data_IF_171859632480
#
_entry.id   IF_171859632480
#
_cell.length_a   1.000
_cell.length_b   1.000
_cell.length_c   1.000
_cell.angle_alpha   90.00
_cell.angle_beta   90.00
_cell.angle_gamma   90.00
#
_symmetry.space_group_name_H-M   'P 1'
#
loop_
_entity.id
_entity.type
_entity.pdbx_description
1 polymer ?
#
# COMPACT_ATOMS: atom_id res chain seq x y z
N UNK A 1 14.58 -36.37 -35.66
CA UNK A 1 13.81 -36.16 -35.08
C UNK A 1 14.04 -36.24 -33.40
N UNK A 2 14.96 -36.06 -33.24
CA UNK A 2 15.66 -36.11 -31.71
C UNK A 2 15.89 -34.77 -31.09
N UNK A 3 16.41 -33.29 -32.21
CA UNK A 3 16.97 -32.43 -32.04
C UNK A 3 16.04 -31.26 -31.81
N UNK A 4 14.82 -31.16 -31.92
CA UNK A 4 13.72 -30.40 -31.74
C UNK A 4 13.36 -30.19 -30.17
N UNK A 5 12.97 -31.51 -29.50
CA UNK A 5 12.72 -31.54 -28.27
C UNK A 5 13.62 -30.54 -26.99
N UNK A 6 14.88 -30.36 -27.41
CA UNK A 6 15.88 -30.19 -26.22
C UNK A 6 15.57 -28.61 -26.45
N UNK A 7 14.88 -27.66 -27.61
CA UNK A 7 14.63 -26.46 -27.92
C UNK A 7 13.86 -26.20 -27.40
N UNK A 8 12.56 -26.80 -27.11
CA UNK A 8 11.48 -26.26 -26.19
C UNK A 8 11.19 -25.88 -24.55
N UNK A 9 12.18 -26.30 -24.16
CA UNK A 9 12.46 -26.33 -22.56
C UNK A 9 13.56 -24.87 -21.98
N UNK A 10 14.00 -24.54 -23.46
CA UNK A 10 15.45 -23.48 -22.82
C UNK A 10 14.20 -22.09 -22.90
N UNK A 11 13.13 -21.88 -23.65
CA UNK A 11 12.34 -20.32 -24.07
C UNK A 11 11.66 -20.17 -22.47
N UNK A 12 10.49 -20.90 -21.90
CA UNK A 12 10.36 -20.35 -20.28
C UNK A 12 10.81 -19.53 -19.63
N UNK A 13 12.43 -20.16 -19.48
CA UNK A 13 13.37 -19.71 -18.53
C UNK A 13 13.41 -18.25 -18.40
N UNK A 14 13.42 -17.62 -19.74
CA UNK A 14 14.20 -16.24 -20.15
C UNK A 14 12.35 -15.57 -19.71
N UNK A 15 11.20 -15.42 -19.19
CA UNK A 15 10.11 -15.30 -19.25
C UNK A 15 10.01 -15.17 -17.77
N UNK A 16 10.81 -15.84 -16.82
CA UNK A 16 10.66 -15.87 -15.18
C UNK A 16 11.48 -14.87 -14.82
N UNK A 17 12.64 -14.24 -15.55
CA UNK A 17 13.15 -13.25 -15.04
C UNK A 17 13.12 -11.77 -15.63
N UNK A 18 11.51 -11.89 -16.33
CA UNK A 18 10.97 -10.68 -16.39
C UNK A 18 10.25 -10.35 -15.10
N UNK A 19 10.13 -10.85 -14.19
CA UNK A 19 9.22 -10.80 -12.98
C UNK A 19 9.96 -10.81 -11.52
N UNK A 20 10.69 -9.66 -11.06
CA UNK A 20 10.96 -8.89 -9.74
C UNK A 20 12.65 -8.54 -10.08
N UNK A 21 13.02 -7.82 -11.32
CA UNK A 21 14.45 -7.16 -11.41
C UNK A 21 14.39 -5.93 -10.38
N UNK A 22 13.28 -5.31 -10.52
CA UNK A 22 13.41 -4.42 -9.46
C UNK A 22 12.94 -4.75 -7.81
N UNK A 23 14.52 -4.88 -7.23
CA UNK A 23 14.82 -5.21 -5.71
C UNK A 23 13.58 -4.60 -4.54
N UNK A 24 13.52 -4.91 -3.76
CA UNK A 24 12.47 -4.38 -2.87
C UNK A 24 12.72 -2.84 -2.48
N UNK A 25 11.86 -1.86 -3.15
CA UNK A 25 12.17 -0.48 -2.72
C UNK A 25 12.86 -0.01 -1.50
N UNK A 26 13.64 0.84 -1.37
CA UNK A 26 14.47 1.49 -0.74
C UNK A 26 13.12 2.31 0.27
N UNK A 27 13.48 2.56 0.89
CA UNK A 27 12.61 3.06 2.23
C UNK A 27 12.04 4.68 1.73
N UNK A 28 13.06 5.13 1.12
CA UNK A 28 13.20 6.37 0.67
C UNK A 28 12.03 6.67 -0.86
N UNK A 29 12.15 5.78 -1.41
CA UNK A 29 11.17 5.25 -2.59
C UNK A 29 10.02 5.02 -2.33
N UNK A 30 9.53 4.40 -1.16
CA UNK A 30 8.06 3.64 -0.45
C UNK A 30 7.54 5.02 -0.19
N UNK A 31 8.45 5.99 0.95
CA UNK A 31 7.96 7.01 1.26
C UNK A 31 7.25 8.32 0.08
N UNK A 32 8.32 8.07 -1.04
CA UNK A 32 7.95 8.91 -2.22
C UNK A 32 6.65 8.19 -2.50
N UNK A 33 6.51 7.28 -3.05
CA UNK A 33 4.97 6.67 -3.80
C UNK A 33 3.86 6.75 -2.99
N UNK A 34 3.78 7.49 -1.71
CA UNK A 34 2.86 8.31 -0.69
C UNK A 34 2.74 9.26 -0.63
N UNK A 35 3.82 10.25 -1.43
CA UNK A 35 4.24 11.42 -1.40
C UNK A 35 4.56 11.93 0.31
N UNK A 36 5.35 11.14 0.89
CA UNK A 36 5.50 11.41 2.42
C UNK A 36 7.23 11.67 2.86
N UNK A 37 7.51 11.91 4.12
CA UNK A 37 8.87 12.17 4.42
C UNK A 37 9.50 10.66 4.98
N UNK A 38 10.18 9.96 5.02
CA UNK A 38 11.35 8.95 5.32
C UNK A 38 10.68 8.69 6.85
N UNK A 39 10.94 9.51 7.90
CA UNK A 39 10.67 9.57 8.56
C UNK A 39 9.12 9.41 9.54
N UNK A 40 7.95 9.39 8.32
CA UNK A 40 6.72 9.43 8.98
C UNK A 40 6.22 8.29 8.04
N UNK A 41 6.80 7.59 7.21
CA UNK A 41 6.67 6.23 6.94
C UNK A 41 6.85 5.55 7.82
N UNK A 42 8.14 5.72 8.48
CA UNK A 42 8.28 4.48 9.37
C UNK A 42 7.61 4.49 11.01
N UNK A 43 7.49 5.67 11.23
CA UNK A 43 6.19 6.16 11.92
C UNK A 43 5.00 5.14 11.57
N UNK A 44 4.61 5.98 10.61
CA UNK A 44 3.33 4.72 10.11
C UNK A 44 3.17 3.48 9.98
N UNK A 45 4.32 3.06 9.41
CA UNK A 45 4.55 1.69 9.36
C UNK A 45 4.98 0.93 10.77
N UNK A 46 5.48 1.69 11.50
CA UNK A 46 5.52 1.19 12.91
C UNK A 46 3.77 0.71 13.69
N UNK A 47 3.15 2.12 13.11
CA UNK A 47 2.31 1.62 14.07
C UNK A 47 1.05 0.79 12.95
N UNK A 48 0.97 0.77 11.79
CA UNK A 48 0.33 -0.61 11.54
C UNK A 48 0.59 -1.59 11.94
N UNK A 49 2.14 -2.20 12.38
CA UNK A 49 2.68 -3.36 12.83
C UNK A 49 1.59 -3.54 14.18
N UNK A 50 1.96 -2.34 14.98
CA UNK A 50 1.48 -1.92 16.58
C UNK A 50 -0.08 -2.66 16.02
N UNK A 51 -0.90 -2.35 14.78
CA UNK A 51 -2.39 -2.79 14.50
C UNK A 51 -2.39 -4.13 13.91
N UNK A 52 -1.43 -4.76 13.87
CA UNK A 52 -1.37 -6.48 13.20
C UNK A 52 -1.81 -5.88 11.92
N UNK A 53 -1.78 -4.84 10.96
CA UNK A 53 -2.33 -4.57 9.88
C UNK A 53 -1.36 -4.22 8.82
N UNK A 54 -1.49 -4.29 7.53
CA UNK A 54 -0.59 -3.77 6.38
C UNK A 54 -0.30 -2.26 6.20
N UNK A 55 0.77 -1.71 6.21
CA UNK A 55 0.79 -0.41 5.89
C UNK A 55 0.11 0.24 4.63
N UNK A 56 -0.06 -0.22 3.98
CA UNK A 56 -1.11 0.14 2.98
C UNK A 56 -2.69 -0.21 3.12
N UNK A 57 -2.74 -0.77 4.11
CA UNK A 57 -4.67 -0.95 4.37
C UNK A 57 -4.55 0.55 5.51
N UNK A 58 -3.38 0.44 6.49
CA UNK A 58 -3.38 1.10 7.15
C UNK A 58 -3.01 2.66 6.89
N UNK A 59 -2.35 3.45 5.67
CA UNK A 59 -2.27 4.39 5.29
C UNK A 59 -3.55 4.82 4.53
N UNK A 60 -4.73 3.64 4.24
CA UNK A 60 -5.36 4.13 3.25
C UNK A 60 -6.92 4.15 4.41
N UNK A 61 -6.42 3.86 5.47
CA UNK A 61 -7.70 4.14 6.33
C UNK A 61 -7.06 5.49 7.06
N UNK A 62 -6.16 6.00 7.08
CA UNK A 62 -5.53 7.59 7.74
C UNK A 62 -5.93 8.36 6.37
N UNK A 63 -6.48 8.33 5.22
CA UNK A 63 -6.49 8.92 3.78
C UNK A 63 -8.35 9.15 4.07
N UNK A 64 -8.60 7.83 3.93
CA UNK A 64 -10.54 7.94 4.22
C UNK A 64 -10.70 8.34 5.56
N UNK A 65 -10.47 8.42 6.50
CA UNK A 65 -10.33 8.95 8.11
C UNK A 65 -10.67 10.74 7.92
N UNK A 66 -9.60 10.83 7.35
CA UNK A 66 -9.23 12.16 7.53
C UNK A 66 -10.55 13.01 6.10
N UNK A 67 -11.31 12.44 5.61
CA UNK A 67 -12.18 12.59 4.66
C UNK A 67 -13.34 12.39 5.25
N UNK A 68 -13.62 11.70 6.85
CA UNK A 68 -14.66 11.85 7.17
C UNK A 68 -15.30 12.62 8.80
N UNK A 69 -13.99 13.18 8.63
CA UNK A 69 -14.46 14.14 9.74
C UNK A 69 -14.80 15.52 9.35
N UNK A 70 -15.18 15.75 8.10
CA UNK A 70 -15.64 17.36 7.99
C UNK A 70 -17.30 16.48 7.82
N UNK A 71 -18.20 16.09 8.59
CA UNK A 71 -19.54 15.93 8.32
C UNK A 71 -20.03 15.49 9.52
N UNK A 72 -19.57 15.58 10.72
CA UNK A 72 -20.42 15.87 11.62
C UNK A 72 -20.72 17.13 12.57
N UNK A 73 -21.70 17.82 11.61
CA UNK A 73 -21.76 18.95 12.33
C UNK A 73 -23.48 18.72 12.94
N UNK A 74 -23.12 18.94 14.57
CA UNK A 74 -24.39 18.33 15.01
C UNK A 74 -25.27 19.04 14.91
N UNK A 75 -26.01 18.80 13.71
CA UNK A 75 -27.31 19.06 14.05
C UNK A 75 -28.69 18.78 15.19
N UNK A 76 -28.15 20.12 16.39
CA UNK A 76 -28.50 19.80 17.19
C UNK A 76 -30.01 19.49 17.30
N UNK A 77 -30.66 18.90 18.23
CA UNK A 77 -32.22 18.20 18.87
C UNK A 77 -32.46 19.73 18.98
N UNK A 78 -33.25 20.50 18.39
CA UNK A 78 -34.66 21.26 18.41
C UNK A 78 -35.76 20.25 19.80
N UNK A 79 -35.24 20.16 21.34
CA UNK A 79 -36.47 20.21 21.41
C UNK A 79 -37.00 21.68 21.79
N UNK A 80 -38.22 22.16 21.01
CA UNK A 80 -38.82 22.36 21.39
C UNK A 80 -39.58 22.81 22.73
N UNK A 81 -38.63 23.08 24.14
CA UNK A 81 -39.32 23.18 24.94
C UNK A 81 -39.90 24.98 25.31
N UNK A 82 -40.93 25.48 24.70
CA UNK A 82 -41.15 26.83 25.66
C UNK A 82 -42.60 27.02 24.91
#
# INVERSE_FOLDING_TARGET
MKKLLTLSVLIPAIFLAGCASQGPLTEDQQAAKYGMTVERYREEKSAAARMNMSFDEHIKMIMEEGSMNSGMDMKGHNMDDM
#
